data_IF_635535007414
#
_entry.id   IF_635535007414
#
_cell.length_a   1.000
_cell.length_b   1.000
_cell.length_c   1.000
_cell.angle_alpha   90.00
_cell.angle_beta   90.00
_cell.angle_gamma   90.00
#
_symmetry.space_group_name_H-M   'P 1'
#
loop_
_entity.id
_entity.type
_entity.pdbx_description
1 polymer ?
#
# COMPACT_ATOMS: atom_id res chain seq x y z
N UNK A 1 22.82 27.46 -29.90
CA UNK A 1 22.36 26.91 -28.54
C UNK A 1 21.82 25.63 -28.61
N UNK A 2 20.70 26.14 -29.68
CA UNK A 2 19.49 24.69 -29.19
C UNK A 2 20.13 23.28 -30.05
N UNK A 3 21.00 23.17 -30.78
CA UNK A 3 21.57 21.97 -31.21
C UNK A 3 22.37 20.89 -29.71
N UNK A 4 22.77 21.74 -28.88
CA UNK A 4 23.34 21.17 -27.56
C UNK A 4 22.56 20.29 -26.67
N UNK A 5 21.74 21.30 -26.45
CA UNK A 5 20.50 20.78 -25.51
C UNK A 5 19.73 19.77 -25.97
N UNK A 6 19.27 18.91 -27.28
CA UNK A 6 18.76 17.69 -27.80
C UNK A 6 20.03 16.72 -28.06
N UNK A 7 21.89 16.96 -27.83
CA UNK A 7 22.32 16.31 -27.69
C UNK A 7 22.33 15.97 -26.17
N UNK A 8 22.13 16.59 -25.40
CA UNK A 8 22.64 16.50 -23.67
C UNK A 8 21.04 15.63 -23.45
N UNK A 9 19.95 15.86 -23.98
CA UNK A 9 18.49 14.99 -23.87
C UNK A 9 18.79 13.30 -23.78
N UNK A 10 19.37 13.31 -25.30
CA UNK A 10 19.31 12.32 -25.89
C UNK A 10 20.38 10.87 -25.01
N UNK A 11 21.34 12.13 -24.82
CA UNK A 11 22.34 11.08 -23.64
C UNK A 11 22.33 10.25 -22.43
N UNK A 12 21.54 11.05 -21.67
CA UNK A 12 20.61 10.63 -20.38
C UNK A 12 19.75 9.65 -20.92
N UNK A 13 18.81 9.62 -21.91
CA UNK A 13 17.94 8.27 -22.30
C UNK A 13 18.79 7.37 -22.62
N UNK A 14 20.13 7.13 -23.39
CA UNK A 14 20.82 6.04 -24.09
C UNK A 14 21.48 5.55 -22.57
N UNK A 15 21.89 6.31 -22.02
CA UNK A 15 22.53 6.25 -19.94
C UNK A 15 21.58 5.11 -19.69
N UNK A 16 20.32 5.78 -19.44
CA UNK A 16 19.22 5.08 -18.71
C UNK A 16 19.01 3.64 -19.00
N UNK A 17 18.54 3.81 -20.30
CA UNK A 17 18.19 2.69 -20.87
C UNK A 17 19.41 1.13 -20.98
N UNK A 18 20.64 1.61 -20.77
CA UNK A 18 21.98 1.29 -20.36
C UNK A 18 21.84 0.46 -19.07
N UNK A 19 20.96 1.24 -18.28
CA UNK A 19 21.48 0.81 -16.67
C UNK A 19 20.50 -0.33 -16.68
N UNK A 20 19.21 -0.12 -17.28
CA UNK A 20 18.16 -1.00 -17.22
C UNK A 20 18.62 -2.34 -17.65
N UNK A 21 18.91 -2.11 -18.33
CA UNK A 21 19.92 -3.89 -19.34
C UNK A 21 20.27 -4.71 -17.85
N UNK A 22 21.40 -3.48 -17.41
CA UNK A 22 21.98 -4.51 -16.33
C UNK A 22 21.66 -4.16 -14.65
N UNK A 23 20.71 -3.62 -14.29
CA UNK A 23 20.24 -3.76 -13.11
C UNK A 23 18.31 -3.65 -13.46
N UNK A 24 17.98 -4.70 -13.06
CA UNK A 24 16.26 -4.73 -12.84
C UNK A 24 15.77 -4.99 -11.79
N UNK A 25 15.21 -3.23 -11.61
CA UNK A 25 14.57 -2.73 -10.28
C UNK A 25 13.52 -3.95 -9.61
N UNK A 26 12.60 -4.64 -10.66
CA UNK A 26 12.16 -5.77 -10.00
C UNK A 26 12.35 -6.56 -9.76
N UNK A 27 14.05 -7.59 -9.69
CA UNK A 27 15.00 -8.48 -9.48
C UNK A 27 15.92 -7.58 -7.96
N UNK A 28 15.59 -6.28 -7.54
CA UNK A 28 16.08 -6.26 -7.10
C UNK A 28 15.52 -6.43 -5.29
N UNK A 29 16.35 -6.60 -4.39
CA UNK A 29 16.25 -6.90 -3.34
C UNK A 29 14.89 -6.48 -2.59
N UNK A 30 15.40 -5.04 -2.66
CA UNK A 30 14.97 -3.60 -1.61
C UNK A 30 13.80 -3.51 -2.59
N UNK A 31 13.57 -3.34 -3.61
CA UNK A 31 12.38 -3.33 -4.24
C UNK A 31 11.14 -4.70 -3.93
N UNK A 32 11.84 -5.80 -3.84
CA UNK A 32 10.76 -6.83 -2.96
C UNK A 32 10.17 -6.72 -2.06
N UNK A 33 11.30 -6.30 -1.15
CA UNK A 33 10.78 -6.18 0.31
C UNK A 33 9.82 -5.58 0.12
N UNK A 34 9.91 -4.27 -0.37
CA UNK A 34 9.06 -2.92 -0.61
C UNK A 34 7.51 -3.31 -0.95
N UNK A 35 7.72 -4.37 -2.16
CA UNK A 35 6.22 -5.26 -2.68
C UNK A 35 5.89 -5.94 -1.17
N UNK A 36 6.19 -6.69 -0.78
CA UNK A 36 6.27 -7.22 -0.03
C UNK A 36 5.41 -6.65 1.25
N UNK A 37 6.24 -5.68 1.54
CA UNK A 37 5.62 -5.01 2.95
C UNK A 37 4.25 -3.98 2.51
N UNK A 38 4.41 -3.70 0.79
CA UNK A 38 2.89 -2.94 0.66
C UNK A 38 1.95 -3.94 0.65
N UNK A 39 2.21 -4.70 0.06
CA UNK A 39 0.78 -5.73 -0.06
C UNK A 39 0.42 -5.90 1.62
N UNK A 40 1.24 -6.37 2.72
CA UNK A 40 0.59 -6.82 3.52
C UNK A 40 -0.01 -5.37 4.28
N UNK A 41 0.62 -4.28 4.23
CA UNK A 41 -0.30 -3.09 4.32
C UNK A 41 -1.65 -2.63 3.84
N UNK A 42 -1.76 -2.93 2.53
CA UNK A 42 -2.86 -3.13 1.75
C UNK A 42 -3.85 -3.74 2.45
N UNK A 43 -3.69 -4.94 2.86
CA UNK A 43 -4.39 -6.32 3.48
C UNK A 43 -4.70 -5.53 4.71
N UNK A 44 -4.21 -5.42 5.39
CA UNK A 44 -4.60 -4.73 6.62
C UNK A 44 -5.30 -3.12 6.46
N UNK A 45 -4.98 -2.48 5.59
CA UNK A 45 -5.75 -1.14 5.26
C UNK A 45 -7.28 -1.92 4.87
N UNK A 46 -7.60 -3.07 3.72
CA UNK A 46 -8.67 -3.03 3.13
C UNK A 46 -9.32 -3.54 4.27
N UNK A 47 -8.87 -4.77 5.70
CA UNK A 47 -9.65 -4.92 6.19
C UNK A 47 -10.28 -3.91 7.57
N UNK A 48 -9.32 -3.20 7.71
CA UNK A 48 -9.92 -1.94 8.74
C UNK A 48 -10.65 -1.34 8.02
N UNK A 49 -10.75 -1.52 6.68
CA UNK A 49 -12.07 -0.40 5.97
C UNK A 49 -13.12 -1.26 6.02
N UNK A 50 -13.20 -2.59 5.75
CA UNK A 50 -14.35 -3.17 5.97
C UNK A 50 -14.99 -2.98 7.43
N UNK A 51 -14.41 -3.39 8.37
CA UNK A 51 -14.51 -3.30 9.86
C UNK A 51 -15.04 -1.92 10.41
N UNK A 52 -14.86 -0.55 9.40
CA UNK A 52 -14.92 0.32 10.04
C UNK A 52 -16.16 0.96 9.15
N UNK A 53 -16.72 0.12 8.76
CA UNK A 53 -18.05 0.14 7.31
C UNK A 53 -19.12 -0.71 7.93
N UNK A 54 -18.46 -1.86 8.57
CA UNK A 54 -19.31 -2.45 9.37
C UNK A 54 -19.91 -2.04 10.66
N UNK A 55 -19.01 -1.58 11.37
CA UNK A 55 -19.18 -0.49 12.39
C UNK A 55 -20.34 0.90 12.27
N UNK A 56 -20.49 1.84 10.84
CA UNK A 56 -20.82 2.53 10.49
C UNK A 56 -22.13 2.14 10.21
N UNK A 57 -22.21 1.11 9.58
CA UNK A 57 -23.56 1.40 8.47
C UNK A 57 -24.24 -0.10 8.69
N UNK A 58 -23.80 -0.88 10.20
CA UNK A 58 -24.58 -1.99 10.37
C UNK A 58 -24.74 -1.94 12.23
N UNK A 59 -25.79 -2.42 11.99
CA UNK A 59 -26.08 -2.71 13.59
C UNK A 59 -25.78 -4.33 14.18
N UNK A 60 -24.51 -4.47 13.68
CA UNK A 60 -24.08 -6.23 13.92
C UNK A 60 -23.33 -5.55 15.07
N UNK A 61 -22.63 -6.90 16.37
CA UNK A 61 -22.34 -6.98 17.64
C UNK A 61 -20.85 -6.95 17.08
N UNK A 62 -19.66 -6.37 17.78
CA UNK A 62 -18.69 -7.09 17.78
C UNK A 62 -18.00 -8.33 17.42
N UNK A 63 -18.84 -9.05 17.53
CA UNK A 63 -18.16 -10.44 17.86
C UNK A 63 -18.75 -11.24 16.27
N UNK A 64 -19.85 -10.71 15.70
CA UNK A 64 -20.47 -10.89 14.57
C UNK A 64 -19.50 -10.24 13.03
N UNK A 65 -18.64 -9.07 13.70
CA UNK A 65 -18.57 -8.20 13.06
C UNK A 65 -17.08 -8.89 12.57
N UNK A 66 -16.15 -9.09 14.00
CA UNK A 66 -14.81 -10.09 13.67
C UNK A 66 -15.50 -11.26 12.63
N UNK A 67 -16.26 -11.89 12.80
CA UNK A 67 -16.69 -13.30 12.06
C UNK A 67 -16.76 -13.09 10.80
N UNK A 68 -17.42 -12.14 10.47
CA UNK A 68 -17.83 -11.51 9.17
C UNK A 68 -16.57 -11.13 8.30
N UNK A 69 -15.92 -9.70 8.98
CA UNK A 69 -14.80 -9.96 8.51
C UNK A 69 -13.24 -10.82 8.85
N UNK A 70 -13.40 -11.88 9.02
CA UNK A 70 -12.05 -12.65 9.55
C UNK A 70 -11.29 -12.26 10.32
N UNK A 71 -11.48 -11.24 11.29
CA UNK A 71 -10.69 -10.78 12.46
C UNK A 71 -10.85 -11.11 13.68
N UNK A 72 -9.93 -11.11 14.55
CA UNK A 72 -10.44 -10.80 16.06
C UNK A 72 -11.05 -9.53 16.31
N UNK A 73 -11.71 -9.93 17.46
CA UNK A 73 -12.87 -9.10 18.70
C UNK A 73 -11.75 -8.03 18.78
N UNK A 74 -10.16 -8.27 19.39
CA UNK A 74 -9.55 -7.41 19.77
C UNK A 74 -9.49 -5.99 18.38
N UNK A 75 -9.01 -6.48 17.85
CA UNK A 75 -8.96 -5.46 16.78
C UNK A 75 -10.11 -5.34 15.69
N UNK A 76 -11.06 -5.87 15.67
CA UNK A 76 -12.44 -4.52 15.81
C UNK A 76 -12.34 -3.32 17.01
N UNK A 77 -12.68 -3.81 18.23
CA UNK A 77 -12.39 -3.11 18.96
C UNK A 77 -11.24 -1.97 19.33
N UNK A 78 -10.03 -2.25 18.63
CA UNK A 78 -9.21 -1.11 17.85
C UNK A 78 -9.15 -0.13 17.55
N UNK A 79 -10.22 -0.78 16.28
CA UNK A 79 -10.58 0.37 15.09
C UNK A 79 -12.00 0.93 15.33
N UNK A 80 -12.65 0.21 16.91
CA UNK A 80 -13.40 1.45 17.34
C UNK A 80 -13.00 2.14 18.20
N UNK A 81 -12.12 2.03 19.01
CA UNK A 81 -11.23 3.10 19.63
C UNK A 81 -10.85 4.41 18.87
N UNK A 82 -10.20 3.77 17.66
CA UNK A 82 -9.53 4.82 16.50
C UNK A 82 -10.51 5.78 16.25
N UNK A 83 -11.74 5.29 15.83
CA UNK A 83 -12.82 5.98 15.03
C UNK A 83 -13.04 6.70 16.37
N UNK A 84 -13.66 6.59 17.53
CA UNK A 84 -13.67 7.28 18.90
C UNK A 84 -12.54 8.64 19.35
N UNK A 85 -11.46 8.33 18.58
CA UNK A 85 -10.04 8.93 19.85
C UNK A 85 -10.11 10.66 17.91
N UNK A 86 -11.05 10.10 17.24
CA UNK A 86 -10.45 11.27 15.53
C UNK A 86 -12.07 12.14 15.54
N UNK A 87 -12.71 12.06 16.87
CA UNK A 87 -14.29 13.43 17.45
C UNK A 87 -13.19 14.25 18.12
#
# INVERSE_FOLDING_TARGET
>A
MAQLRNLSDNRKDIAMDSLDNVFSIEKDFIYMIGLDKGEEKGKEKAKEEVVRNLLTKTSLSVEQIADVAGVSVEFVDKIRQKMAATE
#
